data_IF_970600543814
#
_entry.id   IF_970600543814
#
_cell.length_a   1.000
_cell.length_b   1.000
_cell.length_c   1.000
_cell.angle_alpha   90.00
_cell.angle_beta   90.00
_cell.angle_gamma   90.00
#
_symmetry.space_group_name_H-M   'P 1'
#
loop_
_entity.id
_entity.type
_entity.pdbx_description
1 polymer ?
#
# COMPACT_ATOMS: atom_id res chain seq x y z
N UNK A 1 78.25 26.13 12.62
CA UNK A 1 78.07 25.56 11.73
C UNK A 1 77.31 26.23 10.40
N UNK A 2 77.35 26.87 9.50
CA UNK A 2 76.42 27.27 8.34
C UNK A 2 76.62 26.29 7.28
N UNK A 3 75.19 25.53 6.35
CA UNK A 3 75.43 24.78 5.19
C UNK A 3 74.09 24.88 4.77
N UNK A 4 74.09 25.37 3.49
CA UNK A 4 72.89 25.89 2.71
C UNK A 4 71.89 24.77 2.23
N UNK A 5 70.58 25.42 1.72
CA UNK A 5 69.71 24.63 1.33
C UNK A 5 69.39 24.28 0.00
N UNK A 6 69.08 22.82 -0.33
CA UNK A 6 68.96 22.59 -1.62
C UNK A 6 67.80 22.62 -2.58
N UNK A 7 67.53 23.39 -3.01
CA UNK A 7 66.76 23.73 -4.01
C UNK A 7 66.55 22.68 -4.96
N UNK A 8 65.83 22.05 -5.74
CA UNK A 8 65.39 22.26 -7.32
C UNK A 8 65.22 20.38 -7.18
N UNK A 9 63.42 20.04 -7.39
CA UNK A 9 63.09 20.23 -8.97
C UNK A 9 61.73 19.96 -9.18
N UNK A 10 60.92 20.88 -9.69
CA UNK A 10 59.85 21.01 -10.07
C UNK A 10 59.39 19.77 -10.72
N UNK A 11 58.76 18.75 -10.69
CA UNK A 11 57.61 18.57 -11.84
C UNK A 11 56.43 18.59 -11.93
N UNK A 12 56.05 19.28 -12.77
CA UNK A 12 55.09 19.58 -13.47
C UNK A 12 54.10 18.20 -14.03
N UNK A 13 53.17 17.82 -13.15
CA UNK A 13 52.24 17.02 -14.08
C UNK A 13 51.00 17.14 -13.94
N UNK A 14 50.28 18.08 -15.02
CA UNK A 14 49.35 18.50 -15.33
C UNK A 14 48.33 17.48 -15.98
N UNK A 15 46.90 17.47 -15.06
CA UNK A 15 45.87 17.00 -16.08
C UNK A 15 45.72 15.44 -15.51
N UNK A 16 45.34 15.04 -14.90
CA UNK A 16 44.42 13.96 -14.69
C UNK A 16 43.00 14.27 -13.97
N UNK A 17 42.59 15.55 -14.35
CA UNK A 17 40.93 15.85 -14.35
C UNK A 17 40.20 14.35 -14.15
N UNK A 18 40.27 13.55 -13.82
CA UNK A 18 39.06 12.54 -13.76
C UNK A 18 38.24 12.97 -13.10
N UNK A 19 36.95 13.31 -14.20
CA UNK A 19 35.62 13.70 -13.62
C UNK A 19 34.89 12.83 -12.76
N UNK A 20 35.05 13.00 -11.68
CA UNK A 20 34.03 12.33 -10.82
C UNK A 20 32.87 12.86 -11.10
N UNK A 21 32.36 12.52 -12.21
CA UNK A 21 30.64 12.15 -12.23
C UNK A 21 30.39 12.20 -10.87
N UNK A 22 29.59 12.90 -10.14
CA UNK A 22 28.87 12.79 -9.39
C UNK A 22 27.60 12.22 -10.02
N UNK A 23 27.69 10.85 -9.89
CA UNK A 23 26.32 10.60 -10.29
C UNK A 23 25.81 10.26 -8.54
N UNK A 24 24.69 10.94 -8.63
CA UNK A 24 23.47 10.80 -7.65
C UNK A 24 22.82 9.87 -7.69
N UNK A 25 23.24 8.80 -7.47
CA UNK A 25 22.63 7.49 -7.18
C UNK A 25 21.32 8.03 -6.48
N UNK A 26 19.80 8.62 -7.26
CA UNK A 26 19.24 8.86 -6.88
C UNK A 26 18.78 6.96 -6.38
N UNK A 27 18.51 6.76 -5.44
CA UNK A 27 18.15 5.14 -5.01
C UNK A 27 16.32 5.46 -4.85
N UNK A 28 16.04 4.43 -6.34
CA UNK A 28 15.00 4.30 -6.33
C UNK A 28 14.19 3.16 -5.93
N UNK A 29 14.78 2.52 -4.19
CA UNK A 29 14.37 2.12 -3.22
C UNK A 29 13.08 3.02 -2.47
N UNK A 30 12.46 2.13 -2.00
CA UNK A 30 11.63 2.37 -0.50
C UNK A 30 12.45 3.39 0.35
N UNK A 31 12.26 4.35 1.01
CA UNK A 31 12.76 5.06 1.88
C UNK A 31 13.20 4.29 3.02
N UNK A 32 14.22 4.21 3.20
CA UNK A 32 15.36 3.96 4.44
C UNK A 32 14.29 3.34 5.66
N UNK A 33 13.37 4.68 5.98
CA UNK A 33 12.64 4.53 6.59
C UNK A 33 11.70 3.03 6.85
N UNK A 34 11.53 3.09 5.77
CA UNK A 34 10.21 2.04 5.66
C UNK A 34 10.89 0.59 5.72
N UNK A 35 11.93 0.65 5.38
CA UNK A 35 13.24 -0.96 6.11
C UNK A 35 12.90 -0.89 7.62
N UNK A 36 13.65 0.21 7.99
CA UNK A 36 13.47 0.41 9.48
C UNK A 36 12.23 0.22 10.02
N UNK A 37 11.24 0.79 9.66
CA UNK A 37 10.19 0.34 10.04
C UNK A 37 9.70 -1.29 10.04
N UNK A 38 9.62 -1.86 8.70
CA UNK A 38 9.32 -3.22 8.44
C UNK A 38 10.23 -4.25 9.68
N UNK A 39 11.64 -3.60 9.47
CA UNK A 39 12.44 -4.18 10.60
C UNK A 39 11.89 -4.21 12.30
N UNK A 40 10.97 -2.77 12.87
CA UNK A 40 10.86 -2.79 13.60
C UNK A 40 9.34 -3.68 13.85
N UNK A 41 8.76 -3.67 12.85
CA UNK A 41 7.53 -4.88 13.02
C UNK A 41 7.64 -5.76 13.22
N UNK A 42 8.63 -6.28 12.27
CA UNK A 42 8.96 -8.24 12.43
C UNK A 42 9.59 -8.43 13.80
N UNK A 43 10.20 -7.67 14.28
CA UNK A 43 11.01 -7.74 15.91
C UNK A 43 9.86 -7.84 17.11
N UNK A 44 8.68 -7.41 16.94
CA UNK A 44 8.13 -7.30 17.70
C UNK A 44 8.35 -6.35 19.24
N UNK A 45 9.61 -5.61 18.96
CA UNK A 45 10.08 -4.93 19.98
C UNK A 45 9.21 -3.33 20.11
N UNK A 46 9.10 -2.87 18.88
CA UNK A 46 8.32 -1.30 19.07
C UNK A 46 7.05 -1.87 19.94
N UNK A 47 6.78 -0.73 21.48
CA UNK A 47 5.78 -0.27 22.00
C UNK A 47 5.11 1.01 20.87
N UNK A 48 5.09 1.53 19.66
CA UNK A 48 4.60 2.07 19.09
C UNK A 48 3.38 1.64 18.31
N UNK A 49 2.59 2.51 18.08
CA UNK A 49 1.38 1.55 17.40
C UNK A 49 1.37 1.99 15.86
N UNK A 50 1.68 3.04 15.50
CA UNK A 50 1.82 3.70 14.50
C UNK A 50 2.69 2.89 13.53
N UNK A 51 4.05 2.41 14.28
CA UNK A 51 4.50 1.55 13.76
C UNK A 51 4.85 -0.33 13.52
N UNK A 52 3.46 -0.82 14.15
CA UNK A 52 2.76 -2.09 14.09
C UNK A 52 1.68 -1.97 12.89
N UNK A 53 0.91 -0.78 12.74
CA UNK A 53 -0.15 -0.81 12.18
C UNK A 53 0.11 -1.40 10.76
N UNK A 54 -0.26 -1.90 9.38
CA UNK A 54 0.04 -1.81 8.15
C UNK A 54 -0.10 -0.51 7.41
N UNK A 55 0.20 -0.15 6.41
CA UNK A 55 0.10 0.75 5.65
C UNK A 55 -1.47 1.15 4.91
N UNK A 56 -2.11 1.58 4.79
CA UNK A 56 -3.70 1.81 4.36
C UNK A 56 -4.02 1.04 3.22
N UNK A 57 -2.94 1.49 2.68
CA UNK A 57 -3.17 0.59 1.02
C UNK A 57 -3.05 -0.50 1.13
N UNK A 58 -2.40 -1.60 2.14
CA UNK A 58 -2.67 -2.72 1.65
C UNK A 58 -3.62 -3.28 2.73
N UNK A 59 -4.00 -2.33 3.80
CA UNK A 59 -5.72 -2.97 4.37
C UNK A 59 -6.34 -3.02 3.64
N UNK A 60 -7.08 -1.69 2.55
CA UNK A 60 -7.65 -1.56 1.33
C UNK A 60 -7.66 -3.12 0.87
N UNK A 61 -6.26 -2.98 0.13
CA UNK A 61 -5.80 -4.09 -0.75
C UNK A 61 -6.45 -5.89 -0.01
N UNK A 62 -6.12 -6.03 1.09
CA UNK A 62 -6.36 -7.19 1.72
C UNK A 62 -7.71 -7.13 1.79
N UNK A 63 -8.70 -5.93 2.65
CA UNK A 63 -9.89 -5.81 2.52
C UNK A 63 -11.07 -6.23 1.32
N UNK A 64 -10.78 -5.71 0.34
CA UNK A 64 -11.14 -5.92 -1.22
C UNK A 64 -10.49 -7.16 -1.58
N UNK A 65 -9.74 -7.89 -1.45
CA UNK A 65 -9.33 -9.44 -1.42
C UNK A 65 -10.28 -10.18 -0.99
N UNK A 66 -10.59 -10.05 0.06
CA UNK A 66 -11.41 -10.66 1.48
C UNK A 66 -12.53 -10.44 0.51
N UNK A 67 -13.31 -9.46 0.42
CA UNK A 67 -14.72 -9.52 0.15
C UNK A 67 -14.62 -9.76 -1.41
N UNK A 68 -14.11 -9.74 -2.07
CA UNK A 68 -14.24 -10.42 -3.63
C UNK A 68 -14.36 -11.93 -3.17
N UNK A 69 -13.23 -12.33 -2.24
CA UNK A 69 -13.35 -13.96 -2.11
C UNK A 69 -14.87 -14.83 -1.37
N UNK A 70 -15.47 -13.68 -0.71
CA UNK A 70 -16.62 -13.59 -0.32
C UNK A 70 -17.90 -13.69 -1.22
N UNK A 71 -17.89 -13.20 -2.79
CA UNK A 71 -18.43 -12.84 -3.49
C UNK A 71 -19.37 -11.27 -2.79
N UNK A 72 -18.85 -10.10 -2.52
CA UNK A 72 -19.36 -9.47 -1.70
C UNK A 72 -18.56 -8.23 -2.56
N UNK A 73 -17.55 -8.01 -3.04
CA UNK A 73 -16.46 -7.14 -3.73
C UNK A 73 -17.37 -6.20 -5.03
N UNK A 74 -18.35 -7.24 -5.35
CA UNK A 74 -18.88 -6.27 -6.66
C UNK A 74 -19.12 -4.85 -6.73
N UNK A 75 -18.91 -3.83 -7.52
CA UNK A 75 -18.65 -2.49 -7.68
C UNK A 75 -20.54 -2.00 -7.71
N UNK A 76 -21.40 -3.26 -8.08
CA UNK A 76 -22.89 -2.63 -8.09
C UNK A 76 -23.12 -2.87 -6.67
N UNK A 77 -22.92 -3.39 -5.92
CA UNK A 77 -23.14 -3.99 -4.54
C UNK A 77 -22.69 -2.58 -3.68
N UNK A 78 -23.67 -1.50 -3.87
CA UNK A 78 -22.96 -0.11 -2.98
C UNK A 78 -24.37 0.19 -3.33
N UNK A 79 -24.42 0.99 -1.72
CA UNK A 79 -26.37 1.57 -1.43
C UNK A 79 -26.68 2.55 -2.00
N UNK A 80 -25.85 3.77 -2.95
CA UNK A 80 -26.01 4.73 -3.58
C UNK A 80 -26.42 4.27 -4.78
N UNK A 81 -26.16 3.31 -5.19
CA UNK A 81 -26.60 2.48 -6.85
C UNK A 81 -27.78 1.51 -6.85
N UNK A 82 -28.52 1.67 -5.65
CA UNK A 82 -29.39 0.59 -5.87
C UNK A 82 -30.72 1.19 -7.01
N UNK A 83 -30.63 2.66 -6.77
CA UNK A 83 -32.44 3.09 -8.05
C UNK A 83 -31.42 2.90 -9.30
N UNK A 84 -29.92 2.60 -9.72
CA UNK A 84 -29.37 3.21 -10.86
C UNK A 84 -29.28 1.54 -11.56
N UNK A 85 -28.94 0.79 -10.69
CA UNK A 85 -29.22 -0.76 -10.73
C UNK A 85 -30.25 -1.66 -11.43
N UNK A 86 -31.47 -0.86 -10.34
CA UNK A 86 -32.85 -1.44 -10.63
C UNK A 86 -33.64 -1.21 -12.07
N UNK A 87 -33.26 0.25 -12.03
CA UNK A 87 -33.64 1.50 -13.61
C UNK A 87 -32.69 0.81 -14.67
N UNK A 88 -31.91 0.58 -14.55
CA UNK A 88 -31.01 -0.14 -16.12
C UNK A 88 -31.41 -1.77 -15.93
N UNK A 89 -31.62 -2.10 -15.03
CA UNK A 89 -31.45 -3.70 -14.56
C UNK A 89 -30.46 -4.46 -15.15
N UNK A 90 -29.52 -4.03 -14.58
CA UNK A 90 -27.79 -4.62 -14.58
C UNK A 90 -27.87 -6.36 -14.55
N UNK A 91 -26.68 -6.51 -15.08
CA UNK A 91 -26.86 -8.56 -15.44
C UNK A 91 -26.50 -8.67 -13.85
N UNK A 92 -25.71 -8.10 -12.60
CA UNK A 92 -25.74 -7.84 -11.65
C UNK A 92 -27.41 -8.06 -10.98
N UNK A 93 -28.26 -6.95 -10.89
CA UNK A 93 -29.83 -6.74 -10.19
C UNK A 93 -30.19 -8.34 -10.69
N UNK A 94 -30.37 -8.28 -12.34
CA UNK A 94 -31.46 -9.54 -12.72
C UNK A 94 -30.80 -11.27 -11.96
N UNK A 95 -29.39 -10.91 -12.05
CA UNK A 95 -28.85 -12.19 -11.12
C UNK A 95 -29.22 -12.42 -9.68
N UNK A 96 -29.79 -11.36 -8.95
CA UNK A 96 -30.56 -11.70 -7.96
C UNK A 96 -31.63 -12.18 -7.17
N UNK A 97 -32.04 -12.57 -8.26
CA UNK A 97 -33.41 -13.13 -7.84
C UNK A 97 -34.58 -13.01 -8.92
N UNK A 98 -35.83 -13.86 -9.50
CA UNK A 98 -36.99 -13.76 -9.97
C UNK A 98 -37.74 -12.58 -10.46
N UNK A 99 -38.08 -12.08 -9.04
CA UNK A 99 -38.71 -10.80 -8.76
C UNK A 99 -37.82 -9.59 -8.27
N UNK A 100 -38.70 -8.45 -8.44
CA UNK A 100 -37.81 -7.63 -7.90
C UNK A 100 -37.74 -6.97 -6.42
N UNK A 101 -39.07 -8.09 -5.77
CA UNK A 101 -39.12 -7.62 -4.39
C UNK A 101 -37.98 -9.09 -3.19
N UNK A 102 -37.90 -10.05 -4.48
CA UNK A 102 -36.43 -11.30 -4.20
C UNK A 102 -35.21 -10.19 -4.17
N UNK A 103 -35.09 -9.76 -5.73
CA UNK A 103 -33.83 -9.11 -5.86
C UNK A 103 -33.54 -8.04 -4.81
N UNK A 104 -34.88 -7.50 -4.08
CA UNK A 104 -34.05 -5.99 -3.21
C UNK A 104 -33.55 -6.55 -1.90
N UNK A 105 -34.09 -7.93 -1.50
CA UNK A 105 -34.15 -8.62 -0.14
C UNK A 105 -32.66 -8.75 -0.33
N UNK A 106 -32.34 -9.39 -1.37
CA UNK A 106 -31.29 -9.90 -1.33
C UNK A 106 -29.72 -8.81 -1.35
N UNK A 107 -30.24 -7.72 -2.09
CA UNK A 107 -29.12 -7.06 -2.35
C UNK A 107 -28.86 -5.91 -0.67
N UNK A 108 -30.59 -6.30 -0.19
CA UNK A 108 -30.21 -5.45 1.34
C UNK A 108 -29.24 -5.66 1.94
N UNK A 109 -29.41 -7.58 1.95
CA UNK A 109 -28.61 -8.78 2.89
C UNK A 109 -27.66 -8.71 2.33
N UNK A 110 -26.67 -8.67 1.25
CA UNK A 110 -25.54 -8.50 0.58
C UNK A 110 -24.73 -7.36 1.20
N UNK A 111 -25.54 -6.19 1.37
CA UNK A 111 -24.72 -4.68 1.19
C UNK A 111 -25.09 -4.57 2.79
N UNK A 112 -25.83 -5.47 3.87
CA UNK A 112 -25.22 -5.43 5.21
C UNK A 112 -24.14 -6.61 5.45
N UNK A 113 -24.27 -8.34 5.08
CA UNK A 113 -22.68 -8.64 4.80
C UNK A 113 -22.05 -7.96 4.24
N UNK A 114 -21.45 -7.14 3.16
CA UNK A 114 -20.35 -6.41 3.04
C UNK A 114 -19.41 -5.37 3.83
N UNK A 115 -20.55 -4.56 4.77
CA UNK A 115 -20.85 -3.62 5.66
C UNK A 115 -20.25 -4.47 7.22
N UNK A 116 -20.69 -5.61 7.29
CA UNK A 116 -20.37 -6.48 8.38
C UNK A 116 -18.87 -7.07 8.04
N UNK A 117 -18.42 -7.62 7.05
CA UNK A 117 -17.56 -8.32 7.05
C UNK A 117 -16.07 -7.35 6.72
N UNK A 118 -16.64 -6.14 6.33
CA UNK A 118 -15.55 -4.57 6.08
C UNK A 118 -15.08 -4.46 7.50
N UNK A 119 -16.09 -4.29 8.36
CA UNK A 119 -16.08 -4.27 9.91
C UNK A 119 -15.18 -5.35 10.65
N UNK A 120 -15.25 -6.61 10.10
CA UNK A 120 -14.43 -7.73 10.96
C UNK A 120 -13.33 -8.04 10.05
N UNK A 121 -12.80 -7.72 8.70
CA UNK A 121 -11.56 -8.12 8.18
C UNK A 121 -10.69 -7.05 9.02
N UNK A 122 -11.00 -5.77 9.15
CA UNK A 122 -9.84 -4.60 10.03
C UNK A 122 -9.81 -5.23 11.16
N UNK A 123 -10.77 -5.61 11.75
CA UNK A 123 -10.17 -6.01 13.55
C UNK A 123 -9.24 -7.60 13.08
N UNK A 124 -9.85 -8.59 12.21
CA UNK A 124 -8.50 -9.55 11.90
C UNK A 124 -7.45 -9.01 11.72
N UNK A 125 -7.11 -7.78 10.79
CA UNK A 125 -6.11 -7.27 10.27
C UNK A 125 -5.14 -6.68 11.68
N UNK A 126 -5.87 -6.13 12.20
CA UNK A 126 -5.69 -5.51 13.58
C UNK A 126 -5.14 -6.40 14.61
N UNK A 127 -5.66 -7.39 14.80
CA UNK A 127 -5.24 -8.43 15.87
C UNK A 127 -4.35 -9.47 15.33
N UNK A 128 -3.63 -9.50 13.94
CA UNK A 128 -2.94 -10.72 13.45
C UNK A 128 -1.16 -9.83 13.86
N UNK A 129 -1.50 -8.22 14.01
CA UNK A 129 -0.11 -7.86 13.84
C UNK A 129 0.22 -7.37 15.59
#
# INVERSE_FOLDING_TARGET
>A
MESHPKHGRTNRMETASTLRAQVDFQVCGPDPSDIWNFAHRTSNVSRKPDLQDLPESIVITLNDFVLDALSLGNEDLEGYRLNSIRSLRTSYWISLGTSDEEREKKFNYLLEQKTFYCGQIRTCIAEAL
#
